data_IF_743197327598
#
_entry.id   IF_743197327598
#
_cell.length_a   1.000
_cell.length_b   1.000
_cell.length_c   1.000
_cell.angle_alpha   90.00
_cell.angle_beta   90.00
_cell.angle_gamma   90.00
#
_symmetry.space_group_name_H-M   'P 1'
#
loop_
_entity.id
_entity.type
_entity.pdbx_description
1 polymer ?
#
# COMPACT_ATOMS: atom_id res chain seq x y z
N UNK A 1 -9.57 70.46 -38.95
CA UNK A 1 -9.63 71.07 -37.49
C UNK A 1 -9.76 69.99 -36.55
N UNK A 2 -8.59 69.56 -36.04
CA UNK A 2 -7.39 69.57 -35.46
C UNK A 2 -6.74 68.56 -34.60
N UNK A 3 -6.01 68.11 -35.31
CA UNK A 3 -4.73 66.94 -34.31
C UNK A 3 -3.72 67.92 -33.85
N UNK A 4 -3.72 68.45 -32.66
CA UNK A 4 -2.22 67.54 -32.27
C UNK A 4 -2.48 66.88 -30.47
N UNK A 5 -1.97 65.67 -30.01
CA UNK A 5 -0.26 65.30 -30.06
C UNK A 5 0.03 65.56 -28.75
N UNK A 6 0.70 64.79 -27.94
CA UNK A 6 1.56 64.75 -26.83
C UNK A 6 1.28 64.57 -25.43
N UNK A 7 1.38 63.20 -24.93
CA UNK A 7 2.24 62.83 -23.91
C UNK A 7 2.04 63.14 -22.62
N UNK A 8 2.03 62.10 -22.01
CA UNK A 8 2.57 61.54 -20.56
C UNK A 8 2.69 60.27 -20.14
N UNK A 9 3.50 59.81 -20.18
CA UNK A 9 4.21 58.16 -19.99
C UNK A 9 4.77 58.76 -18.40
N UNK A 10 3.90 58.18 -17.10
CA UNK A 10 4.17 58.43 -16.21
C UNK A 10 4.39 56.59 -15.73
N UNK A 11 5.47 56.57 -15.65
CA UNK A 11 6.44 54.81 -15.07
C UNK A 11 5.32 54.37 -13.81
N UNK A 12 4.28 53.59 -13.72
CA UNK A 12 4.09 52.97 -12.61
C UNK A 12 4.71 51.55 -13.17
N UNK A 13 6.06 51.53 -12.36
CA UNK A 13 6.85 50.73 -12.74
C UNK A 13 6.17 48.93 -11.93
N UNK A 14 6.53 48.26 -12.90
CA UNK A 14 6.13 46.48 -12.80
C UNK A 14 6.64 45.83 -11.25
N UNK A 15 5.86 46.31 -9.97
CA UNK A 15 6.38 45.04 -9.14
C UNK A 15 5.73 44.34 -9.60
N UNK A 16 6.30 43.29 -10.22
CA UNK A 16 6.04 41.84 -10.08
C UNK A 16 5.65 41.01 -8.76
N UNK A 17 4.97 41.30 -8.29
CA UNK A 17 4.64 40.46 -6.91
C UNK A 17 5.10 39.22 -7.29
N UNK A 18 6.59 38.71 -6.86
CA UNK A 18 7.67 37.40 -6.82
C UNK A 18 5.88 36.55 -6.57
N UNK A 19 6.19 35.57 -7.42
CA UNK A 19 5.39 34.54 -7.34
C UNK A 19 5.95 33.57 -5.68
N UNK A 20 4.15 33.65 -5.19
CA UNK A 20 4.54 32.88 -4.17
C UNK A 20 4.62 31.52 -4.65
N UNK A 21 5.86 30.86 -4.72
CA UNK A 21 6.05 29.39 -4.71
C UNK A 21 5.48 28.72 -3.66
N UNK A 22 4.24 27.73 -4.94
CA UNK A 22 3.42 26.98 -4.33
C UNK A 22 4.09 26.11 -2.93
N UNK A 23 2.89 27.02 -1.65
CA UNK A 23 3.17 26.74 -0.52
C UNK A 23 3.08 25.38 -0.31
N UNK A 24 2.15 24.40 -0.97
CA UNK A 24 1.74 23.34 -1.06
C UNK A 24 1.95 22.04 -2.06
N UNK A 25 2.88 20.95 -2.06
CA UNK A 25 2.64 19.99 -2.65
C UNK A 25 2.25 18.85 -1.30
N UNK A 26 1.60 18.33 -2.55
CA UNK A 26 1.05 16.77 -2.11
C UNK A 26 2.10 16.66 -0.44
N UNK A 27 2.97 16.26 -0.87
CA UNK A 27 4.08 15.86 -0.21
C UNK A 27 4.39 16.50 0.68
N UNK A 28 3.91 17.67 1.10
CA UNK A 28 4.53 18.73 2.18
C UNK A 28 3.26 18.56 3.15
N UNK A 29 2.05 18.30 2.80
CA UNK A 29 0.94 18.41 3.67
C UNK A 29 0.99 16.78 5.12
N UNK A 30 2.02 16.08 5.05
CA UNK A 30 2.23 15.47 5.90
C UNK A 30 3.45 15.75 7.39
N UNK A 31 3.94 16.75 6.79
CA UNK A 31 5.10 17.28 7.94
C UNK A 31 5.06 18.30 8.62
N UNK A 32 3.92 18.89 8.26
CA UNK A 32 3.91 20.47 9.72
C UNK A 32 1.90 20.03 9.94
N UNK A 33 1.52 19.07 11.07
CA UNK A 33 0.92 19.86 11.92
C UNK A 33 0.70 19.64 13.35
N UNK A 34 1.18 20.49 13.85
CA UNK A 34 0.75 20.70 15.50
C UNK A 34 -0.53 20.70 15.95
N UNK A 35 -0.89 19.52 16.20
CA UNK A 35 -1.87 19.01 17.63
C UNK A 35 -1.93 19.65 18.28
N UNK A 36 -1.99 21.16 18.10
CA UNK A 36 -2.53 21.27 19.68
C UNK A 36 -3.88 21.46 19.97
N UNK A 37 -4.03 20.81 21.16
CA UNK A 37 -4.62 20.70 22.27
C UNK A 37 -6.59 21.05 22.02
N UNK A 38 -6.91 19.94 21.58
CA UNK A 38 -8.43 20.44 21.90
C UNK A 38 -8.81 19.81 22.69
N UNK A 39 -9.02 19.66 23.78
CA UNK A 39 -9.63 18.68 25.16
C UNK A 39 -11.14 18.69 24.84
N UNK A 40 -12.01 17.72 24.46
CA UNK A 40 -13.60 17.81 24.65
C UNK A 40 -13.57 16.90 25.97
N UNK A 41 -14.65 17.29 26.66
CA UNK A 41 -15.04 16.67 27.69
C UNK A 41 -16.64 16.25 27.30
N UNK A 42 -16.55 14.92 27.92
CA UNK A 42 -17.62 13.95 27.89
C UNK A 42 -18.04 13.24 26.58
N UNK A 43 -18.50 12.23 26.85
CA UNK A 43 -19.59 11.51 26.40
C UNK A 43 -19.58 10.43 27.32
N UNK A 44 -20.35 9.91 27.89
CA UNK A 44 -20.65 8.16 28.48
C UNK A 44 -21.01 7.34 28.00
N UNK A 45 -20.35 6.08 28.41
CA UNK A 45 -20.83 4.50 28.45
C UNK A 45 -22.62 4.48 28.63
N UNK A 46 -22.82 4.02 27.51
CA UNK A 46 -24.30 3.06 27.59
C UNK A 46 -24.13 1.83 27.09
N UNK A 47 -24.84 1.01 27.67
CA UNK A 47 -24.72 -0.36 27.81
C UNK A 47 -25.72 -1.09 26.58
N UNK A 48 -25.12 -2.28 26.07
CA UNK A 48 -26.28 -3.75 25.87
C UNK A 48 -27.59 -3.47 25.60
N UNK A 49 -28.30 -3.37 24.20
CA UNK A 49 -28.99 -4.32 24.15
C UNK A 49 -29.26 -5.75 22.99
N UNK A 50 -28.67 -6.90 22.92
CA UNK A 50 -29.20 -7.85 22.14
C UNK A 50 -30.74 -8.36 21.70
N UNK A 51 -30.67 -8.12 20.29
CA UNK A 51 -32.14 -8.76 19.67
C UNK A 51 -31.89 -10.04 19.37
N UNK A 52 -33.12 -11.52 19.59
CA UNK A 52 -32.22 -12.68 19.25
C UNK A 52 -33.54 -12.57 18.03
N UNK A 53 -32.93 -13.76 17.21
CA UNK A 53 -34.26 -13.93 15.63
C UNK A 53 -34.25 -16.12 16.04
N UNK A 54 -35.27 -15.95 16.67
CA UNK A 54 -36.14 -17.36 16.37
C UNK A 54 -35.42 -18.48 15.52
N UNK A 55 -35.12 -20.14 15.88
CA UNK A 55 -35.42 -21.17 14.52
C UNK A 55 -36.81 -21.41 13.89
N UNK A 56 -35.93 -21.58 12.46
CA UNK A 56 -36.44 -22.52 11.46
C UNK A 56 -35.67 -22.40 10.22
N UNK A 57 -34.82 -23.47 9.84
CA UNK A 57 -35.30 -24.26 9.20
C UNK A 57 -33.62 -25.28 8.85
N UNK A 58 -33.87 -26.32 9.41
CA UNK A 58 -32.27 -27.34 9.35
C UNK A 58 -32.26 -27.88 7.93
N UNK A 59 -31.36 -28.10 6.90
CA UNK A 59 -31.19 -28.85 6.00
C UNK A 59 -29.57 -28.97 5.91
N UNK A 60 -29.64 -30.16 6.69
CA UNK A 60 -28.32 -30.71 7.22
C UNK A 60 -27.48 -30.93 5.39
N UNK A 61 -26.33 -30.62 5.81
CA UNK A 61 -25.30 -31.06 4.95
C UNK A 61 -23.83 -31.01 5.98
N UNK A 62 -23.70 -32.50 6.78
CA UNK A 62 -22.59 -32.31 7.50
C UNK A 62 -21.35 -32.48 6.94
N UNK A 63 -20.27 -32.08 7.51
CA UNK A 63 -18.72 -31.70 6.97
C UNK A 63 -18.05 -30.56 6.87
N UNK A 64 -18.77 -29.59 7.43
CA UNK A 64 -17.99 -27.96 6.67
C UNK A 64 -17.28 -26.71 7.80
N UNK A 65 -17.13 -27.66 9.51
CA UNK A 65 -17.36 -26.93 10.47
C UNK A 65 -16.69 -27.88 11.59
N UNK A 66 -15.49 -28.03 11.60
CA UNK A 66 -14.97 -28.34 12.45
C UNK A 66 -14.70 -27.25 13.79
N UNK A 67 -15.32 -27.24 14.15
CA UNK A 67 -15.17 -25.44 15.53
C UNK A 67 -14.48 -26.09 16.06
N UNK A 68 -13.47 -25.66 15.92
CA UNK A 68 -12.27 -25.28 16.88
C UNK A 68 -11.73 -24.03 16.46
N UNK A 69 -12.39 -22.95 16.34
CA UNK A 69 -11.32 -21.50 16.76
C UNK A 69 -10.79 -21.73 18.02
N UNK A 70 -9.77 -21.91 17.54
CA UNK A 70 -8.40 -22.44 18.66
C UNK A 70 -8.13 -21.63 19.69
N UNK A 71 -9.62 -21.01 20.82
CA UNK A 71 -9.61 -20.72 22.01
C UNK A 71 -8.72 -21.72 22.65
N UNK A 72 -7.49 -21.51 23.67
CA UNK A 72 -7.06 -22.11 24.63
C UNK A 72 -8.25 -22.27 25.33
N UNK A 73 -8.35 -23.91 25.80
CA UNK A 73 -9.12 -24.30 27.00
C UNK A 73 -8.47 -23.22 28.16
N UNK A 74 -9.52 -23.08 29.21
CA UNK A 74 -9.18 -22.54 30.63
C UNK A 74 -7.78 -23.51 31.27
N UNK A 75 -6.75 -22.97 31.09
CA UNK A 75 -5.87 -23.84 32.00
C UNK A 75 -4.78 -22.40 32.76
N UNK A 76 -5.61 -22.26 33.91
CA UNK A 76 -4.67 -20.34 35.05
C UNK A 76 -3.35 -20.74 34.59
N UNK A 77 -3.07 -19.47 33.82
CA UNK A 77 -1.89 -19.49 33.91
C UNK A 77 -1.39 -17.56 33.51
N UNK A 78 -1.29 -16.66 34.61
CA UNK A 78 -1.46 -16.03 34.64
C UNK A 78 -0.22 -15.07 33.46
N UNK A 79 -1.65 -14.52 32.47
CA UNK A 79 -1.22 -13.43 31.44
C UNK A 79 -0.05 -11.93 32.10
N UNK A 80 0.86 -12.54 31.42
CA UNK A 80 1.84 -11.08 31.20
C UNK A 80 1.30 -10.30 30.09
N UNK A 81 0.93 -8.91 30.35
CA UNK A 81 -0.03 -7.89 29.09
C UNK A 81 1.35 -7.79 28.10
N UNK A 82 1.49 -8.64 27.46
CA UNK A 82 2.30 -8.13 26.38
C UNK A 82 1.56 -8.26 25.11
N UNK A 83 0.93 -7.47 24.34
CA UNK A 83 0.37 -7.68 22.95
C UNK A 83 1.90 -8.11 22.24
N UNK A 84 1.53 -9.42 21.21
CA UNK A 84 2.49 -9.45 20.42
C UNK A 84 2.97 -8.29 19.50
N UNK A 85 4.21 -7.93 19.69
CA UNK A 85 4.88 -6.93 18.69
C UNK A 85 4.90 -7.55 17.72
N UNK A 86 4.58 -7.03 16.58
CA UNK A 86 5.01 -7.00 15.20
C UNK A 86 6.49 -6.84 14.93
N UNK A 87 7.07 -8.06 15.04
CA UNK A 87 8.40 -8.48 14.71
C UNK A 87 8.79 -8.33 13.72
N UNK A 88 9.37 -6.95 13.26
CA UNK A 88 10.49 -7.06 12.11
C UNK A 88 11.34 -8.17 12.09
N UNK A 89 11.65 -8.69 10.02
CA UNK A 89 12.52 -9.95 10.00
C UNK A 89 13.38 -9.54 10.83
N UNK A 90 14.56 -10.31 11.96
CA UNK A 90 15.81 -9.69 11.80
C UNK A 90 16.40 -10.28 10.51
N UNK A 91 17.08 -9.31 9.99
CA UNK A 91 17.91 -9.56 9.45
C UNK A 91 18.99 -10.13 10.05
N UNK A 92 19.05 -11.65 9.52
CA UNK A 92 19.74 -12.64 9.73
C UNK A 92 21.31 -12.40 9.13
N UNK A 93 22.00 -11.92 10.44
CA UNK A 93 23.98 -11.56 10.00
C UNK A 93 24.30 -12.74 9.12
N UNK A 94 23.80 -13.33 8.38
CA UNK A 94 24.65 -14.20 7.22
C UNK A 94 24.92 -13.09 6.14
N UNK A 95 26.39 -13.16 6.16
CA UNK A 95 26.75 -12.37 4.76
C UNK A 95 26.26 -12.94 3.46
N UNK A 96 25.68 -12.77 2.53
CA UNK A 96 24.98 -12.68 1.59
C UNK A 96 26.35 -13.78 0.65
N UNK A 97 26.10 -14.95 0.70
CA UNK A 97 26.87 -15.53 -0.53
C UNK A 97 26.07 -14.89 -1.72
N UNK A 98 26.97 -14.40 -2.50
CA UNK A 98 27.23 -13.38 -3.58
C UNK A 98 25.87 -13.34 -4.34
N UNK A 99 25.10 -13.62 -4.45
CA UNK A 99 23.83 -13.60 -4.56
C UNK A 99 23.08 -11.78 -5.52
N UNK A 100 23.53 -12.28 -6.72
CA UNK A 100 23.56 -11.30 -7.55
C UNK A 100 23.57 -9.09 -7.39
N UNK A 101 24.43 -8.95 -7.98
CA UNK A 101 24.62 -7.36 -8.09
C UNK A 101 23.67 -6.33 -7.47
N UNK A 102 23.50 -5.84 -6.43
CA UNK A 102 22.24 -4.62 -6.34
C UNK A 102 22.86 -3.70 -7.30
N UNK A 103 22.06 -3.99 -8.40
CA UNK A 103 21.80 -2.74 -9.43
C UNK A 103 21.10 -3.45 -10.63
N UNK A 104 19.95 -3.47 -10.56
CA UNK A 104 18.85 -2.63 -11.99
C UNK A 104 17.70 -2.64 -10.91
N UNK A 105 17.44 -1.39 -10.69
CA UNK A 105 16.04 -0.74 -10.68
C UNK A 105 15.34 -0.76 -12.10
N UNK A 106 15.00 -2.28 -11.92
CA UNK A 106 13.97 -3.00 -13.02
C UNK A 106 12.79 -1.76 -13.55
N UNK A 107 13.21 -0.99 -14.48
CA UNK A 107 12.33 -0.66 -15.19
C UNK A 107 10.94 -1.09 -15.99
N UNK A 108 10.39 -0.56 -15.92
CA UNK A 108 8.40 -0.73 -15.73
C UNK A 108 7.96 -2.17 -16.85
N UNK A 109 8.79 -1.84 -17.37
CA UNK A 109 8.35 -3.21 -18.79
C UNK A 109 9.22 -4.68 -18.42
N UNK A 110 10.22 -4.81 -17.45
CA UNK A 110 10.68 -5.75 -17.28
C UNK A 110 9.93 -6.55 -16.02
N UNK A 111 9.29 -7.70 -16.94
CA UNK A 111 8.97 -9.11 -16.07
C UNK A 111 9.77 -9.52 -15.36
N UNK A 112 9.17 -9.85 -14.03
CA UNK A 112 9.86 -10.42 -12.47
C UNK A 112 10.62 -11.98 -12.81
N UNK A 113 11.68 -11.83 -12.79
CA UNK A 113 13.17 -12.91 -13.00
C UNK A 113 11.67 -14.35 -13.05
N UNK A 114 10.80 -15.23 -12.07
CA UNK A 114 10.66 -16.06 -12.04
C UNK A 114 10.24 -16.55 -13.35
N UNK A 115 9.59 -15.49 -14.26
CA UNK A 115 8.35 -15.77 -15.31
C UNK A 115 9.66 -16.31 -16.43
N UNK A 116 10.82 -15.95 -16.52
CA UNK A 116 11.90 -16.51 -17.23
C UNK A 116 12.05 -17.80 -16.54
N UNK A 117 12.59 -17.90 -15.86
CA UNK A 117 13.19 -18.97 -15.28
C UNK A 117 11.80 -20.49 -15.29
N UNK A 118 12.45 -22.01 -15.24
CA UNK A 118 11.40 -23.10 -15.12
C UNK A 118 10.66 -23.06 -14.87
N UNK A 119 9.56 -23.21 -15.45
CA UNK A 119 8.17 -23.81 -14.44
C UNK A 119 8.23 -24.80 -13.52
N UNK A 120 9.05 -25.66 -13.09
CA UNK A 120 9.81 -25.91 -12.27
C UNK A 120 10.50 -25.48 -11.05
N UNK A 121 11.27 -24.45 -11.19
CA UNK A 121 11.81 -23.82 -10.26
C UNK A 121 10.61 -22.64 -9.68
N UNK A 122 10.22 -21.89 -10.81
CA UNK A 122 8.55 -21.03 -10.46
C UNK A 122 7.77 -22.08 -9.27
N UNK A 123 7.27 -23.33 -9.56
CA UNK A 123 6.36 -23.86 -8.82
C UNK A 123 7.10 -24.15 -7.59
N UNK A 124 8.15 -24.47 -7.11
CA UNK A 124 9.45 -24.37 -5.84
C UNK A 124 8.81 -23.25 -5.17
N UNK A 125 9.21 -22.15 -6.06
CA UNK A 125 9.09 -20.51 -5.19
C UNK A 125 7.41 -21.05 -4.54
N UNK A 126 6.65 -21.31 -5.59
CA UNK A 126 5.49 -21.10 -5.33
C UNK A 126 4.83 -21.47 -3.73
N UNK A 127 5.62 -22.40 -4.14
CA UNK A 127 5.77 -23.46 -2.92
C UNK A 127 5.94 -23.06 -1.32
N UNK A 128 6.77 -22.72 -1.38
CA UNK A 128 7.86 -21.51 -0.20
C UNK A 128 6.95 -20.75 -0.07
N UNK A 129 6.50 -19.43 -0.94
CA UNK A 129 5.33 -19.01 -0.79
C UNK A 129 4.67 -19.16 -0.11
N UNK A 130 3.69 -20.02 0.13
CA UNK A 130 2.09 -20.87 0.34
C UNK A 130 2.78 -21.26 1.76
N UNK A 131 3.61 -22.23 1.69
CA UNK A 131 4.43 -22.39 3.30
C UNK A 131 4.54 -21.46 4.29
N UNK A 132 4.96 -20.23 3.63
CA UNK A 132 5.37 -19.08 4.35
C UNK A 132 4.28 -18.45 5.24
N UNK A 133 2.97 -17.96 3.79
CA UNK A 133 2.11 -17.58 3.89
C UNK A 133 0.76 -18.20 4.82
N UNK A 134 0.61 -18.86 4.55
CA UNK A 134 -0.54 -20.24 4.73
C UNK A 134 -0.03 -20.98 6.04
N UNK A 135 1.02 -21.69 6.58
CA UNK A 135 1.57 -22.62 7.48
C UNK A 135 2.44 -21.77 8.19
N UNK A 136 2.77 -20.63 7.92
CA UNK A 136 3.87 -19.83 9.24
C UNK A 136 5.01 -20.48 9.01
N UNK A 137 5.19 -20.98 7.88
CA UNK A 137 6.63 -21.38 8.19
C UNK A 137 8.13 -20.62 8.43
N UNK A 138 8.82 -21.27 9.27
CA UNK A 138 9.97 -20.20 9.89
C UNK A 138 10.86 -19.87 8.65
N UNK A 139 11.95 -18.64 8.67
CA UNK A 139 12.92 -18.83 7.57
C UNK A 139 13.63 -20.39 7.89
N UNK A 140 13.96 -20.84 9.21
CA UNK A 140 14.82 -21.95 8.68
C UNK A 140 14.87 -23.04 7.59
N UNK A 141 13.30 -23.17 8.24
CA UNK A 141 12.50 -24.44 7.96
C UNK A 141 12.31 -24.08 6.66
N UNK A 142 12.23 -22.89 5.89
CA UNK A 142 11.96 -22.69 4.44
C UNK A 142 13.50 -22.86 3.83
N UNK A 143 14.41 -22.12 4.27
CA UNK A 143 15.85 -22.10 3.65
C UNK A 143 16.28 -23.64 3.60
N UNK A 144 15.80 -24.58 4.14
CA UNK A 144 16.43 -25.58 4.24
C UNK A 144 15.68 -26.33 3.17
N UNK A 145 13.79 -25.87 3.12
CA UNK A 145 13.28 -26.67 2.11
C UNK A 145 13.75 -26.07 0.59
N UNK A 146 13.66 -25.14 0.56
CA UNK A 146 14.61 -24.41 -0.71
C UNK A 146 16.17 -25.62 -1.36
N UNK A 147 16.76 -25.55 -0.15
CA UNK A 147 18.01 -26.14 -0.24
C UNK A 147 18.00 -27.84 -0.96
N UNK A 148 16.77 -28.42 -0.21
CA UNK A 148 16.20 -29.94 -0.45
C UNK A 148 16.08 -29.69 -1.96
N UNK A 149 15.00 -28.80 -2.39
CA UNK A 149 14.07 -28.75 -3.54
C UNK A 149 15.42 -29.05 -4.48
N UNK A 150 16.74 -27.80 -4.36
CA UNK A 150 17.56 -27.53 -4.99
C UNK A 150 18.38 -28.35 -5.28
N UNK A 151 18.45 -29.55 -4.56
CA UNK A 151 19.22 -30.87 -4.71
C UNK A 151 18.59 -32.20 -5.29
N UNK A 152 17.22 -31.59 -5.38
CA UNK A 152 16.16 -32.75 -6.13
C UNK A 152 15.88 -31.96 -7.58
N UNK A 153 16.03 -30.87 -7.43
CA UNK A 153 15.83 -30.20 -9.28
C UNK A 153 17.46 -30.51 -9.89
N UNK A 154 18.86 -30.70 -9.50
CA UNK A 154 19.76 -30.87 -9.86
C UNK A 154 20.43 -31.97 -10.59
N UNK A 155 19.28 -32.69 -10.49
CA UNK A 155 19.46 -34.24 -11.68
C UNK A 155 18.50 -34.11 -12.58
N UNK A 156 17.61 -33.19 -12.78
CA UNK A 156 16.79 -33.44 -14.11
C UNK A 156 16.96 -32.89 -14.80
N UNK A 157 16.85 -33.46 -16.43
CA UNK A 157 17.35 -32.97 -17.30
C UNK A 157 16.54 -31.91 -18.00
N UNK A 158 15.77 -31.64 -18.12
CA UNK A 158 15.05 -30.67 -18.19
C UNK A 158 14.70 -29.29 -17.91
N UNK A 159 16.27 -28.96 -17.15
CA UNK A 159 16.85 -27.67 -16.58
C UNK A 159 17.96 -27.86 -16.87
N UNK A 160 18.59 -26.66 -17.23
CA UNK A 160 20.02 -26.04 -17.76
C UNK A 160 20.70 -25.51 -16.44
N UNK A 161 21.84 -26.52 -16.26
CA UNK A 161 22.41 -25.90 -15.01
C UNK A 161 22.94 -24.30 -15.12
N UNK A 162 22.78 -23.83 -15.87
CA UNK A 162 22.62 -22.24 -15.17
C UNK A 162 21.17 -21.65 -14.84
N UNK A 163 20.29 -22.08 -14.99
CA UNK A 163 19.23 -21.95 -14.51
C UNK A 163 19.18 -22.16 -12.68
N UNK A 164 19.66 -23.69 -12.79
CA UNK A 164 19.77 -24.53 -11.43
C UNK A 164 21.00 -23.25 -10.58
N UNK A 165 21.82 -23.31 -11.04
CA UNK A 165 22.57 -22.63 -10.34
C UNK A 165 22.27 -21.34 -9.54
N UNK A 166 21.26 -20.62 -10.28
CA UNK A 166 20.81 -19.54 -10.11
C UNK A 166 19.45 -19.67 -9.24
N UNK A 167 19.34 -20.93 -9.05
CA UNK A 167 17.78 -20.80 -8.25
C UNK A 167 18.18 -20.35 -6.95
N UNK A 168 16.94 -19.25 -6.38
CA UNK A 168 16.56 -18.88 -5.24
C UNK A 168 16.93 -19.85 -3.73
N UNK A 169 17.76 -19.49 -3.00
CA UNK A 169 18.16 -20.00 -1.57
C UNK A 169 17.58 -19.64 -0.49
N UNK A 170 17.14 -18.31 -0.48
CA UNK A 170 16.39 -17.63 0.70
C UNK A 170 14.86 -17.17 0.18
N UNK A 171 14.08 -16.98 1.04
CA UNK A 171 12.66 -16.66 1.39
C UNK A 171 12.87 -14.99 0.46
N UNK A 172 13.45 -14.20 0.83
CA UNK A 172 13.62 -12.88 0.70
C UNK A 172 14.40 -12.92 -0.98
N UNK A 173 15.26 -13.66 -1.59
CA UNK A 173 15.42 -13.95 -2.77
C UNK A 173 14.03 -14.61 -3.62
N UNK A 174 13.15 -15.62 -3.20
CA UNK A 174 12.10 -15.84 -3.78
C UNK A 174 11.40 -14.50 -3.97
N UNK A 175 10.96 -13.98 -3.20
CA UNK A 175 9.97 -12.93 -2.86
C UNK A 175 10.31 -11.78 -3.56
N UNK A 176 11.92 -11.44 -4.16
CA UNK A 176 11.91 -10.42 -5.38
C UNK A 176 11.86 -11.48 -6.53
N UNK A 177 11.99 -12.91 -6.49
CA UNK A 177 12.09 -13.41 -8.27
C UNK A 177 10.45 -13.59 -8.55
N UNK A 178 9.59 -13.64 -7.42
CA UNK A 178 8.08 -14.05 -7.58
C UNK A 178 7.49 -12.54 -7.54
N UNK A 179 8.26 -11.44 -7.33
CA UNK A 179 7.65 -9.56 -7.70
C UNK A 179 6.62 -9.59 -6.31
N UNK A 180 6.51 -10.35 -5.25
CA UNK A 180 5.78 -10.27 -4.00
C UNK A 180 6.95 -9.51 -3.29
N UNK A 181 7.93 -9.02 -3.29
CA UNK A 181 8.32 -8.78 -2.07
C UNK A 181 8.44 -7.46 -1.90
N UNK A 182 7.96 -7.31 -0.68
CA UNK A 182 6.93 -5.32 0.14
C UNK A 182 8.04 -4.77 0.86
N UNK A 183 9.09 -5.27 1.10
CA UNK A 183 9.93 -4.81 2.02
C UNK A 183 10.47 -3.44 1.79
N UNK A 184 10.80 -3.38 0.19
CA UNK A 184 11.18 -2.45 -0.46
C UNK A 184 10.56 -0.93 -0.53
N UNK A 185 9.22 -1.07 0.10
CA UNK A 185 7.53 -0.70 0.21
C UNK A 185 7.77 0.41 1.02
N UNK A 186 8.34 0.08 1.90
CA UNK A 186 7.78 0.27 3.45
C UNK A 186 9.09 0.97 3.71
N UNK A 187 9.41 1.92 3.88
CA UNK A 187 9.75 3.09 4.85
C UNK A 187 9.93 3.53 6.36
N UNK A 188 10.88 2.80 7.21
CA UNK A 188 10.35 2.75 8.47
C UNK A 188 10.96 4.06 8.75
N UNK A 189 10.45 5.13 9.06
CA UNK A 189 10.63 6.58 9.51
C UNK A 189 10.76 6.13 11.38
N UNK A 190 11.99 7.18 12.10
CA UNK A 190 12.10 7.43 12.79
C UNK A 190 10.73 8.62 13.68
N UNK A 191 10.35 8.58 14.60
CA UNK A 191 9.48 9.77 15.39
C UNK A 191 10.45 10.05 16.81
N UNK A 192 9.84 11.13 16.97
CA UNK A 192 10.41 11.46 18.28
C UNK A 192 9.53 11.28 19.03
N UNK A 193 9.71 10.21 20.01
CA UNK A 193 8.67 10.18 21.34
C UNK A 193 8.30 10.65 21.97
N UNK A 194 8.47 12.20 22.04
CA UNK A 194 7.85 13.20 22.66
C UNK A 194 7.12 14.25 22.04
N UNK A 195 8.10 14.40 21.23
CA UNK A 195 7.09 15.64 19.86
C UNK A 195 6.34 14.62 18.67
N UNK A 196 6.63 13.75 18.39
CA UNK A 196 6.44 12.49 17.49
C UNK A 196 6.44 13.10 15.94
N UNK A 197 7.68 14.13 15.91
CA UNK A 197 8.62 14.39 14.95
C UNK A 197 8.68 13.42 14.21
N UNK A 198 8.28 13.59 12.39
CA UNK A 198 9.01 12.62 11.55
C UNK A 198 10.71 12.36 11.53
N UNK A 199 11.30 11.73 11.16
CA UNK A 199 12.87 11.39 10.59
C UNK A 199 12.77 10.22 9.53
N UNK A 200 13.79 11.11 8.58
CA UNK A 200 14.03 9.87 7.29
C UNK A 200 14.53 8.96 7.96
N UNK A 201 15.28 7.65 6.99
CA UNK A 201 15.98 6.70 7.50
C UNK A 201 17.40 6.99 7.50
N UNK A 202 17.88 7.79 6.31
CA UNK A 202 18.88 8.95 5.97
C UNK A 202 19.51 9.33 6.92
N UNK A 203 18.64 10.46 6.99
CA UNK A 203 19.03 11.53 8.18
C UNK A 203 19.17 10.83 9.57
N UNK A 204 18.57 9.52 10.01
CA UNK A 204 18.80 9.06 11.54
C UNK A 204 20.35 7.99 11.20
N UNK A 205 20.48 7.63 9.70
CA UNK A 205 22.35 7.27 9.36
C UNK A 205 23.21 8.32 9.61
N UNK A 206 22.79 9.50 9.26
CA UNK A 206 24.01 10.55 9.06
C UNK A 206 23.75 11.53 10.50
N UNK A 207 22.89 10.92 11.41
CA UNK A 207 23.11 12.02 12.88
C UNK A 207 24.03 11.39 13.38
N UNK A 208 24.80 12.59 13.61
CA UNK A 208 25.76 13.50 14.76
C UNK A 208 25.14 12.69 16.31
N UNK A 209 24.13 13.25 16.39
CA UNK A 209 23.22 13.61 17.77
C UNK A 209 22.38 12.51 17.43
N UNK A 210 21.70 11.99 19.18
CA UNK A 210 20.34 11.50 18.98
C UNK A 210 19.58 12.20 19.70
N UNK A 211 19.47 13.37 19.75
CA UNK A 211 18.17 13.96 20.08
C UNK A 211 16.99 14.66 19.35
N UNK A 212 16.43 14.74 19.18
CA UNK A 212 15.06 15.19 18.58
C UNK A 212 15.82 17.07 18.06
N UNK A 213 15.54 17.33 16.84
CA UNK A 213 16.04 19.01 16.49
C UNK A 213 14.80 19.76 16.69
N UNK A 214 13.81 19.23 17.29
CA UNK A 214 11.91 20.61 17.36
C UNK A 214 12.81 21.15 18.66
N UNK A 215 12.57 23.10 18.34
CA UNK A 215 12.88 23.55 19.41
C UNK A 215 12.63 23.23 20.91
N UNK A 216 13.20 23.35 21.78
CA UNK A 216 12.57 22.41 23.06
C UNK A 216 11.96 21.44 23.64
N UNK A 217 12.51 20.43 22.22
CA UNK A 217 12.48 19.05 22.52
C UNK A 217 13.81 18.30 22.89
N UNK A 218 13.81 17.35 24.50
CA UNK A 218 14.55 16.53 24.81
C UNK A 218 14.69 15.23 24.18
N UNK A 219 13.11 14.93 23.39
CA UNK A 219 13.54 13.34 22.92
C UNK A 219 14.56 13.11 22.38
N UNK A 220 14.79 11.95 22.52
CA UNK A 220 16.26 10.93 22.04
C UNK A 220 15.46 10.24 21.08
N UNK A 221 16.02 10.37 19.92
CA UNK A 221 15.42 9.64 18.39
C UNK A 221 16.02 8.02 18.94
N UNK A 222 17.22 7.65 18.68
CA UNK A 222 17.88 6.89 18.57
C UNK A 222 18.84 6.08 19.32
N UNK A 223 19.15 5.00 20.04
CA UNK A 223 20.38 4.04 20.79
C UNK A 223 21.33 3.61 19.60
N UNK A 224 22.57 3.69 20.53
CA UNK A 224 23.44 2.96 19.53
C UNK A 224 23.33 1.39 20.56
N UNK A 225 23.42 0.20 20.08
CA UNK A 225 23.30 -1.29 20.25
C UNK A 225 25.01 -1.59 20.08
N UNK A 226 25.55 -2.47 20.03
CA UNK A 226 26.95 -3.03 19.70
C UNK A 226 26.11 -4.34 19.35
N UNK A 227 26.20 -5.32 17.51
CA UNK A 227 25.67 -5.96 17.45
C UNK A 227 27.09 -7.57 17.52
N UNK A 228 26.09 -8.64 17.34
CA UNK A 228 27.51 -9.72 17.84
C UNK A 228 28.72 -9.58 16.89
N UNK A 229 28.06 -9.24 15.12
CA UNK A 229 29.54 -9.11 14.88
C UNK A 229 30.69 -7.76 14.98
N UNK A 230 30.13 -7.25 16.25
CA UNK A 230 30.81 -6.14 16.71
C UNK A 230 30.93 -4.83 15.94
N UNK A 231 30.27 -4.89 15.29
CA UNK A 231 29.21 -3.43 14.40
C UNK A 231 28.60 -3.04 15.55
N UNK A 232 28.54 -1.44 15.32
CA UNK A 232 27.40 -0.74 15.87
C UNK A 232 26.30 -0.03 15.01
N UNK A 233 25.12 -0.76 15.71
CA UNK A 233 23.64 -0.36 14.81
C UNK A 233 23.30 0.86 15.56
N UNK A 234 22.82 1.74 15.03
CA UNK A 234 21.89 2.77 15.28
C UNK A 234 20.50 2.07 15.66
N UNK A 235 19.77 2.07 16.72
CA UNK A 235 18.21 1.46 16.83
C UNK A 235 16.95 2.28 17.33
N UNK A 236 16.07 2.63 16.06
CA UNK A 236 15.60 4.09 16.71
C UNK A 236 14.63 3.33 17.98
N UNK A 237 14.25 4.52 18.91
CA UNK A 237 13.48 4.66 20.06
C UNK A 237 12.05 4.19 19.54
N UNK A 238 11.37 5.15 18.49
CA UNK A 238 10.11 4.36 17.85
C UNK A 238 10.34 4.95 16.56
N UNK A 239 9.07 3.59 15.86
CA UNK A 239 9.41 3.30 14.63
C UNK A 239 8.15 3.89 13.87
N UNK A 240 7.78 4.61 13.15
CA UNK A 240 6.87 4.41 11.75
C UNK A 240 7.13 4.15 10.72
N UNK A 241 6.40 2.86 10.63
CA UNK A 241 6.61 2.35 8.91
C UNK A 241 5.58 2.82 8.54
N UNK A 242 5.81 3.11 7.02
CA UNK A 242 5.05 3.83 6.19
C UNK A 242 4.92 3.53 4.75
N UNK A 243 3.98 2.69 4.10
CA UNK A 243 4.05 2.99 2.70
C UNK A 243 3.36 3.99 1.78
N UNK A 244 4.18 3.99 0.53
CA UNK A 244 3.14 4.98 -0.10
C UNK A 244 2.10 4.76 -0.68
N UNK A 245 0.85 4.57 -1.11
CA UNK A 245 -0.04 4.03 -1.23
C UNK A 245 -0.58 4.28 -2.75
N UNK A 246 0.71 5.49 -3.54
CA UNK A 246 1.05 4.90 -4.90
C UNK A 246 2.12 4.19 -5.15
N UNK A 247 2.84 3.86 -4.33
CA UNK A 247 4.02 3.06 -4.78
C UNK A 247 3.23 1.35 -4.77
N UNK A 248 2.93 1.45 -3.45
CA UNK A 248 1.79 0.10 -3.34
C UNK A 248 0.96 0.06 -4.35
N UNK A 249 0.19 0.84 -4.70
CA UNK A 249 -0.86 0.97 -6.27
C UNK A 249 -0.03 0.57 -7.33
N UNK A 250 0.85 1.01 -7.99
CA UNK A 250 1.60 0.91 -8.93
C UNK A 250 2.60 -0.99 -8.42
N UNK A 251 2.78 -1.15 -7.54
CA UNK A 251 3.24 -2.62 -7.15
C UNK A 251 2.34 -3.64 -7.50
N UNK A 252 1.27 -3.13 -6.75
CA UNK A 252 -0.12 -3.89 -6.88
C UNK A 252 -0.25 -4.57 -8.32
N UNK A 253 -0.73 -3.36 -9.23
CA UNK A 253 -1.13 -3.25 -10.71
C UNK A 253 -0.09 -3.97 -11.54
N UNK A 254 1.28 -3.80 -11.43
CA UNK A 254 2.24 -4.53 -11.84
C UNK A 254 2.21 -5.86 -11.20
N UNK A 255 1.95 -6.14 -10.93
CA UNK A 255 1.81 -8.10 -10.25
C UNK A 255 0.70 -8.58 -11.92
N UNK A 256 1.26 -10.03 -12.08
CA UNK A 256 0.38 -10.28 -12.84
C UNK A 256 -1.06 -11.04 -12.49
N UNK A 257 -1.85 -10.79 -13.27
CA UNK A 257 -2.85 -11.09 -13.15
C UNK A 257 -4.10 -10.21 -12.73
N UNK A 258 -3.56 -8.61 -11.91
CA UNK A 258 -4.10 -8.25 -11.58
C UNK A 258 -4.65 -7.51 -12.18
N UNK A 259 -4.54 -6.69 -13.52
CA UNK A 259 -5.39 -6.30 -14.41
C UNK A 259 -6.58 -6.86 -14.90
N UNK A 260 -6.10 -8.19 -15.11
CA UNK A 260 -7.20 -9.22 -15.55
C UNK A 260 -8.58 -9.20 -13.84
N UNK A 261 -8.03 -9.26 -12.76
CA UNK A 261 -9.13 -9.36 -11.84
C UNK A 261 -9.69 -8.06 -11.27
N UNK A 262 -9.06 -6.96 -11.75
CA UNK A 262 -10.03 -5.47 -11.86
C UNK A 262 -10.48 -5.39 -12.87
N UNK A 263 -10.66 -6.54 -13.83
CA UNK A 263 -11.59 -6.57 -14.79
C UNK A 263 -13.09 -7.32 -14.79
N UNK A 264 -12.77 -8.30 -13.96
CA UNK A 264 -14.21 -9.03 -13.44
C UNK A 264 -15.17 -8.51 -13.35
N UNK A 265 -15.84 -7.57 -13.09
CA UNK A 265 -16.98 -6.93 -13.14
C UNK A 265 -17.32 -6.36 -14.39
N UNK A 266 -16.80 -6.88 -15.38
CA UNK A 266 -17.48 -6.88 -16.93
C UNK A 266 -17.87 -7.92 -17.38
N UNK A 267 -19.02 -8.22 -16.50
CA UNK A 267 -20.03 -9.28 -17.42
C UNK A 267 -20.62 -9.00 -17.86
N UNK A 268 -21.11 -8.04 -18.68
CA UNK A 268 -22.04 -7.44 -19.68
C UNK A 268 -21.17 -7.51 -21.26
N UNK A 269 -21.75 -7.30 -22.30
CA UNK A 269 -21.54 -8.09 -23.52
C UNK A 269 -21.02 -6.70 -23.67
N UNK A 270 -21.46 -5.31 -23.36
CA UNK A 270 -21.33 -4.14 -23.47
C UNK A 270 -20.22 -3.12 -22.75
N UNK A 271 -19.87 -4.04 -21.57
CA UNK A 271 -18.67 -3.48 -21.23
C UNK A 271 -17.87 -3.92 -21.40
N UNK A 272 -17.29 -4.81 -22.21
CA UNK A 272 -16.23 -5.60 -23.19
C UNK A 272 -16.00 -4.41 -24.64
N UNK A 273 -16.84 -4.04 -24.90
CA UNK A 273 -16.43 -3.25 -26.12
C UNK A 273 -15.69 -1.99 -26.26
N UNK A 274 -15.01 -1.17 -25.00
CA UNK A 274 -14.48 -0.32 -24.86
C UNK A 274 -14.82 0.74 -23.65
N UNK A 275 -14.21 2.05 -23.85
CA UNK A 275 -14.82 3.09 -23.27
C UNK A 275 -15.83 3.59 -23.08
N UNK A 276 -17.24 3.04 -22.22
CA UNK A 276 -19.00 3.65 -21.93
C UNK A 276 -18.73 4.84 -21.38
N UNK A 277 -19.65 5.64 -21.57
CA UNK A 277 -20.21 6.68 -20.83
C UNK A 277 -20.49 6.39 -19.47
N UNK A 278 -20.71 7.46 -18.35
CA UNK A 278 -21.53 7.52 -17.56
C UNK A 278 -22.56 6.79 -17.10
N UNK A 279 -23.31 6.43 -16.25
CA UNK A 279 -24.63 6.34 -16.19
C UNK A 279 -25.28 6.96 -15.42
N UNK A 280 -26.60 7.35 -15.66
CA UNK A 280 -27.74 8.69 -14.88
C UNK A 280 -27.93 7.20 -14.04
N UNK A 281 -28.43 7.83 -12.69
CA UNK A 281 -29.34 7.18 -11.27
C UNK A 281 -30.57 6.82 -11.94
N UNK A 282 -31.48 7.45 -12.68
CA UNK A 282 -32.54 7.07 -13.40
C UNK A 282 -32.63 5.80 -14.40
N UNK A 283 -31.90 5.46 -14.86
CA UNK A 283 -31.19 4.57 -16.20
C UNK A 283 -30.77 3.56 -15.37
N UNK A 284 -29.70 3.93 -13.85
CA UNK A 284 -29.58 3.00 -12.99
C UNK A 284 -30.38 1.72 -12.72
N UNK A 285 -31.46 2.91 -12.12
CA UNK A 285 -33.08 2.58 -10.90
C UNK A 285 -33.82 1.52 -12.12
N UNK A 286 -33.76 2.00 -13.25
CA UNK A 286 -34.32 1.22 -14.56
C UNK A 286 -34.01 -0.16 -14.78
N UNK A 287 -32.54 -0.44 -14.35
CA UNK A 287 -31.63 -1.87 -15.30
C UNK A 287 -31.81 -2.21 -13.87
N UNK A 288 -31.99 -2.05 -12.57
CA UNK A 288 -31.83 -2.80 -11.37
C UNK A 288 -33.35 -3.77 -10.53
N UNK A 289 -33.06 -4.88 -10.35
CA UNK A 289 -33.97 -5.66 -10.04
C UNK A 289 -34.10 -5.39 -8.82
N UNK A 290 -34.89 -4.44 -8.38
CA UNK A 290 -35.25 -4.44 -6.64
C UNK A 290 -35.63 -5.44 -5.96
N UNK A 291 -35.55 -6.67 -6.28
CA UNK A 291 -36.10 -8.11 -5.78
C UNK A 291 -34.44 -8.75 -5.37
N UNK A 292 -33.76 -8.45 -5.86
CA UNK A 292 -32.85 -9.29 -5.77
C UNK A 292 -31.90 -8.27 -5.19
N UNK A 293 -30.81 -9.05 -3.89
CA UNK A 293 -29.94 -8.25 -3.19
C UNK A 293 -29.00 -7.79 -4.29
N UNK A 294 -28.01 -6.66 -4.03
CA UNK A 294 -26.73 -6.13 -4.84
C UNK A 294 -25.67 -7.62 -4.29
N UNK A 295 -25.06 -7.60 -5.30
CA UNK A 295 -23.74 -8.51 -4.93
C UNK A 295 -22.83 -8.38 -4.62
N UNK A 296 -22.09 -7.20 -5.04
CA UNK A 296 -20.49 -6.50 -4.89
C UNK A 296 -20.99 -4.65 -4.95
N UNK A 297 -20.12 -4.24 -4.81
CA UNK A 297 -20.16 -2.24 -5.35
C UNK A 297 -19.57 -2.59 -6.55
N UNK A 298 -19.84 -3.44 -6.99
CA UNK A 298 -20.04 -3.10 -8.87
C UNK A 298 -21.26 -2.98 -9.58
N UNK A 299 -22.38 -3.64 -8.50
CA UNK A 299 -23.80 -2.96 -8.74
C UNK A 299 -24.43 -1.96 -8.69
N UNK A 300 -23.57 -1.21 -7.64
CA UNK A 300 -23.90 0.20 -6.79
C UNK A 300 -23.84 1.06 -8.24
N UNK A 301 -25.07 1.91 -8.16
CA UNK A 301 -25.11 3.46 -9.29
C UNK A 301 -23.49 4.01 -9.27
N UNK A 302 -22.57 4.18 -8.41
CA UNK A 302 -21.67 5.09 -7.73
C UNK A 302 -20.41 3.77 -8.78
N UNK A 303 -20.37 3.21 -9.22
CA UNK A 303 -19.19 2.16 -9.77
C UNK A 303 -19.52 2.80 -11.22
N UNK A 304 -20.28 3.02 -11.54
CA UNK A 304 -21.19 3.20 -12.90
C UNK A 304 -21.00 4.91 -13.75
N UNK A 305 -21.38 5.49 -12.48
CA UNK A 305 -21.39 6.81 -12.29
C UNK A 305 -20.54 7.56 -12.50
N UNK A 306 -19.15 7.53 -12.12
CA UNK A 306 -18.01 8.34 -11.89
C UNK A 306 -17.32 8.17 -13.06
N UNK A 307 -17.40 9.81 -13.61
CA UNK A 307 -16.71 10.06 -14.57
C UNK A 307 -15.00 10.49 -14.53
N UNK A 308 -14.42 9.84 -15.70
CA UNK A 308 -12.85 10.16 -15.97
C UNK A 308 -12.44 11.15 -16.94
N UNK A 309 -11.33 11.67 -16.64
CA UNK A 309 -10.62 13.04 -17.19
C UNK A 309 -10.97 14.30 -16.75
N UNK A 310 -11.50 14.15 -15.29
CA UNK A 310 -11.98 15.44 -14.34
C UNK A 310 -10.37 15.94 -14.14
N UNK A 311 -9.99 17.05 -14.00
CA UNK A 311 -8.91 17.74 -13.30
C UNK A 311 -9.59 19.00 -13.00
N UNK A 312 -8.96 19.10 -11.20
CA UNK A 312 -9.76 19.85 -9.97
C UNK A 312 -8.87 21.19 -10.44
N UNK A 313 -9.55 22.10 -10.51
CA UNK A 313 -9.47 23.41 -10.77
C UNK A 313 -9.44 24.54 -9.05
N UNK A 314 -8.50 25.02 -8.85
CA UNK A 314 -8.84 25.97 -7.77
C UNK A 314 -9.05 27.10 -8.04
N UNK A 315 -10.06 28.23 -7.91
CA UNK A 315 -9.79 29.25 -8.14
C UNK A 315 -9.27 30.09 -7.06
N UNK A 316 -8.46 31.04 -7.43
CA UNK A 316 -7.89 31.86 -5.93
C UNK A 316 -8.52 32.85 -5.53
N UNK A 317 -9.37 33.19 -6.40
CA UNK A 317 -10.58 34.81 -6.04
C UNK A 317 -10.87 34.35 -5.69
N UNK A 318 -12.04 33.10 -5.72
CA UNK A 318 -12.89 33.27 -5.08
C UNK A 318 -12.78 31.87 -4.20
N UNK A 319 -11.99 31.14 -3.93
CA UNK A 319 -11.66 30.29 -3.33
C UNK A 319 -12.34 28.52 -3.38
N UNK A 320 -13.38 28.35 -4.92
CA UNK A 320 -13.74 27.79 -5.42
C UNK A 320 -13.27 26.69 -5.51
N UNK A 321 -13.22 25.46 -5.50
CA UNK A 321 -12.71 24.16 -6.22
C UNK A 321 -13.78 23.40 -7.45
N UNK A 322 -13.60 23.74 -8.61
CA UNK A 322 -14.36 22.97 -9.38
C UNK A 322 -13.38 21.93 -10.06
N UNK A 323 -14.15 20.56 -10.42
CA UNK A 323 -13.70 19.65 -11.27
C UNK A 323 -13.90 19.75 -12.45
N UNK A 324 -13.42 19.82 -13.23
CA UNK A 324 -13.62 20.22 -15.38
C UNK A 324 -13.04 19.24 -16.10
N UNK A 325 -13.83 18.83 -16.83
CA UNK A 325 -13.22 17.92 -18.08
C UNK A 325 -12.54 18.66 -18.60
N UNK A 326 -10.87 17.53 -18.83
CA UNK A 326 -10.17 17.65 -19.96
C UNK A 326 -10.42 16.92 -21.41
N UNK A 327 -11.21 15.92 -20.55
CA UNK A 327 -11.63 15.21 -22.34
C UNK A 327 -13.07 15.23 -22.90
N UNK A 328 -12.90 15.27 -24.62
CA UNK A 328 -13.72 15.75 -25.05
C UNK A 328 -15.16 14.99 -24.83
N UNK A 329 -15.33 14.04 -24.61
CA UNK A 329 -16.17 12.35 -24.42
C UNK A 329 -16.06 12.29 -23.13
N UNK A 330 -17.57 12.28 -22.21
CA UNK A 330 -17.40 11.83 -20.62
C UNK A 330 -16.96 9.83 -20.76
N UNK A 331 -16.28 9.66 -20.29
CA UNK A 331 -15.99 7.86 -19.75
C UNK A 331 -15.82 7.67 -18.93
N UNK A 332 -16.69 6.84 -18.58
CA UNK A 332 -17.13 6.15 -17.03
C UNK A 332 -15.64 5.67 -16.19
N UNK A 333 -15.14 5.69 -15.22
CA UNK A 333 -14.37 5.66 -14.29
C UNK A 333 -13.49 4.35 -14.62
N UNK A 334 -14.42 3.32 -14.17
CA UNK A 334 -14.00 1.71 -14.22
C UNK A 334 -13.70 1.50 -15.73
N UNK A 335 -14.32 2.02 -16.97
CA UNK A 335 -13.91 1.61 -18.23
C UNK A 335 -12.58 1.77 -18.54
N UNK A 336 -11.92 2.76 -17.95
CA UNK A 336 -10.41 2.55 -18.35
C UNK A 336 -9.80 1.14 -17.50
N UNK A 337 -8.58 0.99 -18.72
CA UNK A 337 -7.74 -0.18 -18.57
C UNK A 337 -7.58 -0.89 -17.12
N UNK A 338 -6.89 0.32 -16.00
CA UNK A 338 -6.80 0.21 -14.57
C UNK A 338 -7.86 1.00 -13.57
N UNK A 339 -9.24 1.31 -14.16
CA UNK A 339 -10.22 2.24 -12.97
C UNK A 339 -10.36 1.57 -11.55
N UNK A 340 -9.34 2.12 -10.63
CA UNK A 340 -9.49 1.99 -9.35
C UNK A 340 -10.22 2.88 -9.06
N UNK A 341 -11.47 3.21 -8.45
CA UNK A 341 -11.91 4.09 -7.48
C UNK A 341 -12.00 3.65 -6.13
N UNK A 342 -11.05 4.44 -5.07
CA UNK A 342 -10.77 4.54 -3.90
C UNK A 342 -11.24 5.48 -3.51
N UNK A 343 -12.62 5.13 -1.90
CA UNK A 343 -12.83 6.23 -1.26
C UNK A 343 -12.89 6.02 0.28
N UNK A 344 -12.09 6.90 0.94
CA UNK A 344 -11.90 6.68 2.26
C UNK A 344 -12.80 7.52 2.45
N UNK A 345 -13.80 7.01 3.31
CA UNK A 345 -15.16 7.95 4.12
C UNK A 345 -14.39 8.12 5.61
N UNK A 346 -14.03 9.39 6.42
CA UNK A 346 -14.10 9.38 7.39
C UNK A 346 -14.84 9.84 8.49
N UNK A 347 -15.95 9.11 9.03
CA UNK A 347 -16.76 9.51 10.00
C UNK A 347 -16.43 10.36 11.30
N UNK A 348 -16.49 12.08 11.50
CA UNK A 348 -16.08 12.69 12.60
C UNK A 348 -16.77 12.58 13.74
#
# INVERSE_FOLDING_TARGET
MDAPDDLNLEDVELVAEAEEERRYSFDRLLDNELLDNVVIPGYGLLDDDRIIFDEAEVVEDEDIYDEDLGLPEDDDQQFDDALPIFEYPQDDDELPLQDDNPGHEDGPDTYYAAFQEPALIRNAYIDILIQKTRYGSTHQALKHQLRAMHRALSNRPEICAEDFANMAQTIGTVERRLGVNINGMITTFTLCPTCNRRYTPDYIAEAVVNTCLNPGCDGVLFNVRRLASGSLRRVSNLTFPFASPIVWLQHLLSLAGTAELLQTWRTEENDRDGPLGPIASDLWMENIDMNKPLGDISDGWGWRSTEAGLSRFYDPNTGEVTDRRTIAEPIRFVSLPFGLSLSLNTDW
#
